data_IF_606065048175
#
_entry.id   IF_606065048175
#
_cell.length_a   1.000
_cell.length_b   1.000
_cell.length_c   1.000
_cell.angle_alpha   90.00
_cell.angle_beta   90.00
_cell.angle_gamma   90.00
#
_symmetry.space_group_name_H-M   'P 1'
#
loop_
_entity.id
_entity.type
_entity.pdbx_description
1 polymer ?
#
# COMPACT_ATOMS: atom_id res chain seq x y z
N UNK A 1 -22.43 51.71 -8.96
CA UNK A 1 -21.31 51.97 -10.07
C UNK A 1 -19.90 50.42 -9.29
N UNK A 2 -20.55 49.66 -10.44
CA UNK A 2 -19.85 49.00 -11.48
C UNK A 2 -21.04 47.71 -11.97
N UNK A 3 -21.96 48.42 -13.62
CA UNK A 3 -22.70 47.73 -13.92
C UNK A 3 -22.14 47.32 -15.29
N UNK A 4 -21.40 45.90 -15.66
CA UNK A 4 -20.95 46.18 -17.20
C UNK A 4 -22.34 45.46 -17.89
N UNK A 5 -23.12 46.59 -18.97
CA UNK A 5 -24.03 46.28 -19.91
C UNK A 5 -23.02 45.59 -21.04
N UNK A 6 -23.50 44.22 -20.96
CA UNK A 6 -23.34 43.48 -22.67
C UNK A 6 -24.23 43.96 -22.88
N UNK A 7 -23.80 44.07 -24.81
CA UNK A 7 -25.13 44.82 -25.40
C UNK A 7 -26.18 43.25 -26.26
N UNK A 8 -27.36 42.82 -25.79
CA UNK A 8 -27.72 41.71 -26.32
C UNK A 8 -29.38 42.41 -26.39
N UNK A 9 -29.13 43.48 -27.26
CA UNK A 9 -30.40 44.63 -27.18
C UNK A 9 -31.88 44.03 -27.26
N UNK A 10 -32.44 43.26 -28.07
CA UNK A 10 -33.66 42.26 -28.38
C UNK A 10 -34.45 41.98 -27.00
N UNK A 11 -34.28 41.57 -26.00
CA UNK A 11 -35.37 41.15 -24.54
C UNK A 11 -34.13 42.10 -23.41
N UNK A 12 -35.67 42.69 -23.00
CA UNK A 12 -35.42 43.55 -21.74
C UNK A 12 -35.40 42.71 -20.31
N UNK A 13 -34.42 41.88 -20.64
CA UNK A 13 -34.02 40.88 -19.20
C UNK A 13 -32.82 41.64 -18.63
N UNK A 14 -32.32 42.09 -18.26
CA UNK A 14 -31.54 42.60 -16.99
C UNK A 14 -31.10 41.05 -16.38
N UNK A 15 -30.73 40.22 -16.84
CA UNK A 15 -30.38 38.82 -16.46
C UNK A 15 -28.83 39.69 -15.31
N UNK A 16 -28.80 39.58 -14.16
CA UNK A 16 -27.92 39.48 -13.11
C UNK A 16 -26.99 38.72 -13.40
N UNK A 17 -25.95 38.73 -13.97
CA UNK A 17 -24.80 37.98 -13.90
C UNK A 17 -24.24 38.89 -12.79
N UNK A 18 -24.02 37.60 -12.11
CA UNK A 18 -23.05 38.38 -10.56
C UNK A 18 -21.41 39.01 -11.07
N UNK A 19 -21.54 39.88 -10.96
CA UNK A 19 -20.48 41.28 -11.01
C UNK A 19 -19.40 40.23 -9.46
N UNK A 20 -18.55 39.22 -9.76
CA UNK A 20 -18.15 38.76 -8.47
C UNK A 20 -17.44 37.77 -9.13
N UNK A 21 -17.42 36.58 -9.61
CA UNK A 21 -17.61 34.98 -9.93
C UNK A 21 -15.67 35.27 -9.88
N UNK A 22 -15.26 34.53 -8.80
CA UNK A 22 -13.70 34.85 -8.60
C UNK A 22 -13.12 33.29 -9.07
N UNK A 23 -12.61 32.38 -10.03
CA UNK A 23 -11.99 31.48 -10.10
C UNK A 23 -10.41 31.02 -10.26
N UNK A 24 -9.86 32.15 -9.95
CA UNK A 24 -8.56 32.70 -9.99
C UNK A 24 -8.24 32.88 -7.96
N UNK A 25 -7.85 31.72 -7.87
CA UNK A 25 -7.96 31.58 -5.74
C UNK A 25 -6.52 31.54 -5.72
N UNK A 26 -6.33 32.18 -4.34
CA UNK A 26 -4.78 31.92 -4.06
C UNK A 26 -4.67 30.36 -3.77
N UNK A 27 -3.59 30.11 -3.29
CA UNK A 27 -3.27 28.95 -3.42
C UNK A 27 -3.71 28.38 -1.93
N UNK A 28 -4.13 26.69 -2.10
CA UNK A 28 -4.46 26.14 -1.34
C UNK A 28 -5.90 26.76 -0.64
N UNK A 29 -6.40 27.35 -1.57
CA UNK A 29 -8.26 27.78 -2.32
C UNK A 29 -9.16 27.11 -3.45
N UNK A 30 -10.19 26.78 -3.64
CA UNK A 30 -10.89 26.56 -4.85
C UNK A 30 -12.39 26.78 -5.13
N UNK A 31 -13.28 26.74 -6.58
CA UNK A 31 -14.13 26.90 -6.63
C UNK A 31 -14.36 28.75 -6.44
N UNK A 32 -16.04 28.72 -6.67
CA UNK A 32 -16.45 29.84 -6.99
C UNK A 32 -16.21 30.70 -5.70
N UNK A 33 -15.72 32.10 -5.70
CA UNK A 33 -15.46 32.97 -4.80
C UNK A 33 -14.88 32.61 -3.87
N UNK A 34 -13.85 30.88 -4.20
CA UNK A 34 -12.63 30.63 -3.57
C UNK A 34 -13.18 30.08 -1.94
N UNK A 35 -14.77 29.59 -1.71
CA UNK A 35 -14.81 29.17 -0.56
C UNK A 35 -14.62 27.92 -0.14
N UNK A 36 -14.08 26.80 -1.35
CA UNK A 36 -13.64 25.81 -0.90
C UNK A 36 -12.21 25.58 -0.43
N UNK A 37 -11.54 24.89 -0.03
CA UNK A 37 -10.15 24.56 0.67
C UNK A 37 -9.72 22.82 0.42
N UNK A 38 -7.93 23.44 -0.45
CA UNK A 38 -7.49 22.68 -0.94
C UNK A 38 -7.39 20.94 0.08
N UNK A 39 -7.59 20.11 -0.59
CA UNK A 39 -6.92 19.30 0.89
C UNK A 39 -5.42 19.26 1.42
N UNK A 40 -5.30 19.06 3.01
CA UNK A 40 -4.03 19.26 3.07
C UNK A 40 -3.05 18.20 2.46
N UNK A 41 -3.76 17.35 1.97
CA UNK A 41 -2.81 16.09 1.66
C UNK A 41 -2.16 16.21 -0.16
N UNK A 42 -2.25 17.52 -0.78
CA UNK A 42 -2.12 17.97 -1.88
C UNK A 42 -0.74 17.84 -1.74
N UNK A 43 0.04 17.09 -2.84
CA UNK A 43 1.99 17.45 -2.56
C UNK A 43 2.06 18.40 -3.29
N UNK A 44 3.03 19.21 -2.18
CA UNK A 44 3.75 20.44 -2.73
C UNK A 44 3.68 21.29 -1.86
N UNK A 45 3.99 22.76 -2.72
CA UNK A 45 3.69 24.03 -1.61
C UNK A 45 2.73 24.19 -1.21
N UNK A 46 2.03 24.95 0.09
CA UNK A 46 0.55 25.56 0.64
C UNK A 46 -0.49 24.38 -0.14
N UNK A 47 -0.13 23.44 -0.41
CA UNK A 47 -0.94 22.38 -0.45
C UNK A 47 -2.23 22.97 -1.63
N UNK A 48 -1.30 23.31 -2.91
CA UNK A 48 -1.90 24.01 -3.82
C UNK A 48 -2.55 23.19 -4.67
N UNK A 49 -3.62 23.24 -4.82
CA UNK A 49 -5.35 22.49 -5.65
C UNK A 49 -5.40 23.11 -6.96
N UNK A 50 -5.86 22.72 -8.06
CA UNK A 50 -6.73 23.80 -9.43
C UNK A 50 -7.30 24.39 -8.45
N UNK A 51 -7.53 25.31 -9.02
CA UNK A 51 -8.36 26.28 -8.26
C UNK A 51 -9.74 26.29 -9.02
N UNK A 52 -10.14 25.56 -9.94
CA UNK A 52 -11.49 25.50 -10.45
C UNK A 52 -11.96 24.39 -9.75
N UNK A 53 -11.23 22.99 -10.03
CA UNK A 53 -11.47 21.59 -9.93
C UNK A 53 -11.43 20.94 -8.59
N UNK A 54 -10.20 21.84 -7.38
CA UNK A 54 -9.95 21.44 -6.34
C UNK A 54 -8.81 20.03 -6.06
N UNK A 55 -8.52 19.58 -7.49
CA UNK A 55 -7.50 18.59 -7.62
C UNK A 55 -6.24 18.73 -7.55
N UNK A 56 -5.37 17.87 -6.89
CA UNK A 56 -4.21 18.03 -6.70
C UNK A 56 -3.08 17.61 -7.78
N UNK A 57 -2.66 18.62 -8.54
CA UNK A 57 -2.05 18.81 -10.11
C UNK A 57 -0.92 17.96 -9.88
N UNK A 58 -0.09 18.03 -9.05
CA UNK A 58 0.95 17.15 -8.10
C UNK A 58 1.22 15.73 -7.74
N UNK A 59 -0.05 15.81 -7.58
CA UNK A 59 -0.67 14.26 -6.99
C UNK A 59 -1.10 14.59 -5.54
N UNK A 60 -0.84 13.50 -4.46
CA UNK A 60 -1.10 13.34 -3.53
C UNK A 60 0.14 12.95 -2.50
N UNK A 61 -0.18 13.19 -1.33
CA UNK A 61 0.79 12.53 -0.28
C UNK A 61 0.92 10.55 -0.05
N UNK A 62 1.80 10.45 0.61
CA UNK A 62 1.48 9.00 0.57
C UNK A 62 0.54 8.30 1.49
N UNK A 63 -0.20 7.63 1.45
CA UNK A 63 -1.73 7.27 1.57
C UNK A 63 -2.80 7.75 1.47
N UNK A 64 -3.04 8.76 0.54
CA UNK A 64 -3.81 9.27 0.02
C UNK A 64 -4.44 9.43 -1.16
N UNK A 65 -5.79 9.41 -1.70
CA UNK A 65 -5.81 8.99 -2.95
C UNK A 65 -6.04 10.18 -3.63
N UNK A 66 -5.62 10.03 -4.98
CA UNK A 66 -6.19 11.36 -6.23
C UNK A 66 -7.55 11.07 -6.29
N UNK A 67 -8.07 12.12 -6.95
CA UNK A 67 -8.04 13.54 -7.83
C UNK A 67 -7.38 14.70 -6.54
N UNK A 68 -8.28 14.55 -5.21
CA UNK A 68 -8.22 15.70 -4.70
C UNK A 68 -7.71 15.12 -3.06
N UNK A 69 -7.12 14.33 -2.94
CA UNK A 69 -6.32 13.91 -1.85
C UNK A 69 -6.70 13.95 -0.49
N UNK A 70 -8.28 13.96 -0.69
CA UNK A 70 -9.52 13.85 0.71
C UNK A 70 -9.66 12.42 1.12
N UNK A 71 -9.09 11.18 1.11
CA UNK A 71 -10.05 9.74 1.25
C UNK A 71 -8.25 9.37 1.08
N UNK A 72 -8.43 8.44 2.45
CA UNK A 72 -7.00 7.66 2.52
C UNK A 72 -7.10 5.92 1.27
N UNK A 73 -5.90 5.68 1.26
CA UNK A 73 -5.59 4.35 0.86
C UNK A 73 -6.82 3.30 1.18
N UNK A 74 -7.02 2.61 -0.17
CA UNK A 74 -8.16 1.94 0.22
C UNK A 74 -7.27 -0.07 1.02
N UNK A 75 -7.65 -0.25 2.19
CA UNK A 75 -7.01 -1.46 2.46
C UNK A 75 -6.30 -2.13 1.45
N UNK A 76 -5.43 -2.74 1.37
CA UNK A 76 -4.26 -3.40 1.04
C UNK A 76 -3.76 -2.58 0.14
N UNK A 77 -4.10 -1.38 -0.35
CA UNK A 77 -2.49 -0.50 -0.60
C UNK A 77 -2.17 0.63 0.30
N UNK A 78 -0.89 1.03 -0.08
CA UNK A 78 -0.39 1.79 0.14
C UNK A 78 0.93 2.94 -0.52
N UNK A 79 1.17 3.43 0.23
CA UNK A 79 2.37 4.77 -0.36
C UNK A 79 1.79 5.87 -1.57
N UNK A 80 2.59 6.60 -2.69
CA UNK A 80 2.15 7.79 -3.15
C UNK A 80 1.08 7.59 -3.79
N UNK A 81 -0.21 8.16 -4.04
CA UNK A 81 -1.34 8.29 -4.62
C UNK A 81 -2.12 6.51 -4.68
N UNK A 82 -1.33 5.81 -3.55
CA UNK A 82 -1.63 4.11 -2.91
C UNK A 82 -1.53 3.14 -4.31
N UNK A 83 -0.48 3.43 -5.06
CA UNK A 83 0.07 2.90 -6.20
C UNK A 83 0.84 1.17 -5.80
N UNK A 84 1.13 1.75 -4.74
CA UNK A 84 1.54 0.05 -4.54
C UNK A 84 0.62 -1.29 -3.87
N UNK A 85 0.66 -2.17 -3.38
CA UNK A 85 -0.69 -3.34 -3.09
C UNK A 85 0.53 -3.75 -1.64
N UNK A 86 -0.19 -3.90 -0.71
CA UNK A 86 -0.10 -4.82 0.35
C UNK A 86 0.25 -6.39 -0.20
N UNK A 87 1.12 -6.92 0.97
CA UNK A 87 1.63 -8.06 0.62
C UNK A 87 0.08 -8.95 1.08
N UNK A 88 0.42 -10.00 0.01
CA UNK A 88 -0.91 -11.29 0.06
C UNK A 88 -0.78 -11.79 1.33
N UNK A 89 0.11 -11.76 1.79
CA UNK A 89 0.88 -12.71 3.00
C UNK A 89 0.62 -11.66 4.59
N UNK A 90 -0.07 -10.59 4.55
CA UNK A 90 -0.53 -9.35 5.78
C UNK A 90 -1.54 -10.19 6.35
N UNK A 91 -0.90 -10.47 7.62
CA UNK A 91 -2.10 -11.05 8.50
C UNK A 91 -3.54 -10.11 8.37
N UNK A 92 -4.39 -10.34 8.94
CA UNK A 92 -5.40 -9.68 9.31
C UNK A 92 -6.43 -9.73 8.19
N UNK A 93 -7.44 -8.70 8.34
CA UNK A 93 -8.51 -8.57 7.03
C UNK A 93 -8.07 -7.85 5.87
N UNK A 94 -8.53 -8.24 4.59
CA UNK A 94 -7.95 -7.62 3.48
C UNK A 94 -6.19 -7.57 3.46
N UNK A 95 -5.68 -8.10 4.19
CA UNK A 95 -4.20 -7.89 4.11
C UNK A 95 -3.61 -6.31 4.01
N UNK A 96 -4.28 -5.80 5.22
CA UNK A 96 -4.41 -4.39 5.69
C UNK A 96 -2.68 -4.24 6.22
N UNK A 97 -1.82 -3.19 5.29
CA UNK A 97 -0.71 -2.75 5.78
C UNK A 97 -0.97 -1.13 5.81
N UNK A 98 0.47 -0.81 6.55
CA UNK A 98 0.33 0.67 7.07
C UNK A 98 0.89 1.55 5.06
N UNK A 99 -0.13 1.99 5.20
CA UNK A 99 -0.38 3.59 4.00
C UNK A 99 0.47 3.98 3.86
N UNK A 100 1.61 4.00 4.29
CA UNK A 100 2.54 5.49 4.21
C UNK A 100 4.00 3.80 3.89
N UNK A 101 4.13 3.13 4.71
CA UNK A 101 5.73 2.41 4.80
C UNK A 101 5.33 0.78 3.91
N UNK A 102 3.81 0.28 3.91
CA UNK A 102 3.17 -0.94 3.96
C UNK A 102 3.98 -1.91 4.49
N UNK A 103 3.92 -1.90 5.80
CA UNK A 103 4.03 -2.83 6.94
C UNK A 103 3.16 -3.08 7.27
N UNK A 104 2.99 -4.60 7.30
CA UNK A 104 1.76 -5.07 7.56
C UNK A 104 1.41 -5.54 9.34
N UNK A 105 0.43 -4.50 9.40
CA UNK A 105 0.05 -4.23 10.86
C UNK A 105 -0.47 -5.27 11.67
N UNK A 106 -1.11 -6.68 11.47
CA UNK A 106 -1.73 -7.64 12.30
C UNK A 106 -0.27 -8.99 12.22
N UNK A 107 1.19 -8.42 11.66
CA UNK A 107 2.10 -9.28 11.15
C UNK A 107 1.97 -10.12 10.11
N UNK A 108 2.43 -11.31 10.15
CA UNK A 108 2.51 -12.39 8.87
C UNK A 108 2.04 -13.69 8.38
N UNK A 109 1.42 -14.37 7.91
CA UNK A 109 0.55 -15.59 7.66
C UNK A 109 1.70 -16.18 7.97
N UNK A 110 1.04 -17.80 8.25
CA UNK A 110 2.20 -18.71 8.46
C UNK A 110 2.72 -18.95 7.12
N UNK A 111 4.17 -19.09 7.65
CA UNK A 111 5.12 -19.22 6.17
C UNK A 111 5.68 -18.02 6.33
N UNK A 112 5.78 -17.02 6.38
CA UNK A 112 5.98 -15.54 5.84
C UNK A 112 6.62 -14.72 6.75
N UNK A 113 7.79 -14.01 7.02
CA UNK A 113 8.40 -13.37 7.72
C UNK A 113 8.34 -12.21 7.10
N UNK A 114 9.31 -11.05 7.82
CA UNK A 114 9.89 -9.85 7.57
C UNK A 114 8.92 -8.73 7.54
N UNK A 115 9.03 -7.35 7.71
CA UNK A 115 8.18 -6.38 8.24
C UNK A 115 7.23 -6.15 7.10
N UNK A 116 7.25 -6.54 5.31
CA UNK A 116 6.07 -6.61 4.70
C UNK A 116 5.57 -7.93 4.36
N UNK A 117 6.26 -9.38 4.76
CA UNK A 117 5.59 -10.69 4.77
C UNK A 117 5.48 -10.94 3.41
N UNK A 118 6.95 -10.45 2.60
CA UNK A 118 7.52 -10.62 1.42
C UNK A 118 8.66 -12.41 1.18
N UNK A 119 9.28 -12.87 2.47
CA UNK A 119 10.00 -13.64 2.51
C UNK A 119 9.43 -14.67 2.99
N UNK A 120 9.74 -15.79 2.81
CA UNK A 120 9.10 -16.99 3.08
C UNK A 120 9.85 -17.99 3.92
N UNK A 121 9.61 -17.93 5.60
CA UNK A 121 10.24 -18.87 5.94
C UNK A 121 10.86 -20.38 5.51
N UNK A 122 11.86 -20.52 5.62
CA UNK A 122 12.28 -22.14 4.88
C UNK A 122 11.99 -23.23 6.16
N UNK A 123 11.60 -22.74 7.05
CA UNK A 123 10.92 -23.91 8.27
C UNK A 123 9.55 -24.92 7.86
N UNK A 124 9.61 -24.60 6.76
CA UNK A 124 8.84 -25.91 6.38
C UNK A 124 9.51 -27.03 5.69
N UNK A 125 9.50 -28.34 6.68
CA UNK A 125 9.72 -29.29 6.17
C UNK A 125 11.16 -29.39 5.70
N UNK A 126 12.30 -28.47 6.05
CA UNK A 126 13.65 -29.19 6.13
C UNK A 126 14.19 -30.31 6.76
N UNK A 127 13.66 -31.22 6.92
CA UNK A 127 13.83 -32.48 7.85
C UNK A 127 15.46 -32.78 7.69
N UNK A 128 16.35 -32.40 8.65
CA UNK A 128 17.71 -31.97 8.33
C UNK A 128 18.09 -33.60 7.64
N UNK A 129 18.96 -33.79 6.45
CA UNK A 129 19.06 -34.94 5.85
C UNK A 129 19.34 -36.17 6.90
N UNK A 130 19.94 -36.35 7.80
CA UNK A 130 20.33 -36.78 9.07
C UNK A 130 18.90 -37.75 9.87
N UNK A 131 17.81 -36.79 9.38
CA UNK A 131 16.45 -37.77 9.89
C UNK A 131 16.37 -38.78 9.08
N UNK A 132 16.62 -38.34 7.60
CA UNK A 132 16.12 -39.85 6.21
C UNK A 132 17.78 -40.55 6.44
N UNK A 133 19.00 -40.06 6.81
CA UNK A 133 19.67 -40.94 6.65
C UNK A 133 20.06 -42.13 7.86
N UNK A 134 20.01 -41.57 9.29
CA UNK A 134 20.11 -42.32 10.36
C UNK A 134 19.35 -43.77 10.36
N UNK A 135 18.49 -43.75 10.33
CA UNK A 135 17.62 -45.24 9.92
C UNK A 135 18.21 -45.93 9.38
N UNK A 136 18.92 -45.43 7.92
CA UNK A 136 19.60 -45.87 7.15
C UNK A 136 21.35 -46.75 7.58
N UNK A 137 21.67 -45.73 8.18
CA UNK A 137 22.91 -45.47 8.95
C UNK A 137 22.87 -46.84 10.17
N UNK A 138 21.88 -46.93 11.05
CA UNK A 138 21.70 -47.53 12.02
C UNK A 138 21.71 -49.32 11.51
N UNK A 139 21.06 -49.20 10.67
CA UNK A 139 20.64 -50.35 9.69
C UNK A 139 21.98 -51.56 8.95
N UNK A 140 23.20 -50.49 8.49
CA UNK A 140 24.21 -50.96 8.07
C UNK A 140 24.82 -51.02 9.12
N UNK A 141 25.04 -50.37 9.95
CA UNK A 141 25.85 -50.24 11.44
C UNK A 141 25.54 -51.82 12.22
N UNK A 142 24.00 -52.07 12.33
CA UNK A 142 23.56 -53.19 12.62
C UNK A 142 24.37 -54.75 12.24
N UNK A 143 24.26 -54.54 10.64
CA UNK A 143 24.83 -55.89 9.88
C UNK A 143 26.03 -55.60 9.81
N UNK A 144 26.70 -54.68 10.34
CA UNK A 144 28.07 -54.91 10.22
C UNK A 144 28.62 -56.04 11.56
N UNK A 145 27.82 -55.06 12.83
CA UNK A 145 28.52 -55.70 14.17
C UNK A 145 27.55 -57.19 14.34
N UNK A 146 26.95 -57.31 13.54
CA UNK A 146 26.03 -58.92 13.85
C UNK A 146 27.28 -59.65 12.69
N UNK A 147 27.33 -59.29 11.79
CA UNK A 147 28.59 -59.77 10.83
C UNK A 147 30.06 -60.16 11.30
N UNK A 148 30.89 -59.29 11.98
CA UNK A 148 31.78 -58.79 12.81
C UNK A 148 31.40 -59.98 14.05
N UNK A 149 30.37 -59.92 14.76
CA UNK A 149 30.34 -61.18 15.80
C UNK A 149 30.06 -62.48 15.33
N UNK A 150 29.53 -62.33 14.48
CA UNK A 150 29.27 -63.89 14.13
C UNK A 150 30.66 -64.40 13.41
N UNK A 151 31.70 -63.72 13.21
CA UNK A 151 32.89 -64.33 12.53
C UNK A 151 34.05 -63.96 13.49
N UNK A 152 33.61 -63.23 14.63
CA UNK A 152 34.56 -63.46 15.28
C UNK A 152 34.23 -64.91 16.92
N UNK A 153 32.94 -65.11 16.77
CA UNK A 153 32.34 -66.58 17.33
C UNK A 153 32.64 -67.85 16.54
N UNK A 154 33.12 -67.55 15.00
CA UNK A 154 33.97 -68.83 14.58
C UNK A 154 35.05 -69.11 13.97
N UNK A 155 35.71 -68.21 14.68
CA UNK A 155 37.36 -67.75 15.12
C UNK A 155 37.97 -67.80 16.48
N UNK A 156 37.04 -68.01 16.99
CA UNK A 156 38.02 -69.10 18.43
C UNK A 156 36.93 -70.18 18.43
#
# INVERSE_FOLDING_TARGET
MDCFAVAIILLNICTVVPFGISTDCRPGTYGIDCRKTCSPHCAGPDNACHSTLGTCDKGCDPGYRPPRCTSECIPGTYGRECKNLCSLHCGGANNACDVNNGSCLAGCDDGYEGVRCNDKTSDGLALPWWVLIVPSIAFVIGMLICGIWKWYRRNQ
#
